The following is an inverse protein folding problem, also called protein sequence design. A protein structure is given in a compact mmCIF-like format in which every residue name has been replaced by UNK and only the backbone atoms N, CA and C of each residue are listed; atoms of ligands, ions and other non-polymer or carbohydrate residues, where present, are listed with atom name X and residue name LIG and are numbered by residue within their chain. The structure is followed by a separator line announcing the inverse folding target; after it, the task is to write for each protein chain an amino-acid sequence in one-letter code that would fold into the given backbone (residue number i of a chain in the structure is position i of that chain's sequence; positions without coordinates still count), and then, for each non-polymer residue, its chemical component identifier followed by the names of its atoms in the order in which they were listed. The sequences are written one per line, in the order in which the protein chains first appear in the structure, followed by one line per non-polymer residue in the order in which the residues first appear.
data_IF_834034437592
#
_entry.id   IF_834034437592
#
_cell.length_a   1.000
_cell.length_b   1.000
_cell.length_c   1.000
_cell.angle_alpha   90.00
_cell.angle_beta   90.00
_cell.angle_gamma   90.00
#
_symmetry.space_group_name_H-M   'P 1'
#
loop_
_entity.id
_entity.type
_entity.pdbx_description
1 polymer ?
#
# COMPACT_ATOMS: atom_id res chain seq x y z
N UNK A 1 -10.21 5.82 2.48
CA UNK A 1 -9.64 4.98 3.37
C UNK A 1 -10.42 3.90 3.04
N UNK A 2 -11.19 3.03 3.53
CA UNK A 2 -12.26 2.32 2.60
C UNK A 2 -12.36 2.48 1.19
N UNK A 3 -12.54 3.37 0.88
CA UNK A 3 -12.91 3.48 -1.20
C UNK A 3 -11.49 3.32 -1.59
N UNK A 4 -11.53 2.22 -3.29
CA UNK A 4 -10.59 2.16 -3.12
C UNK A 4 -9.75 2.69 -4.55
N UNK A 5 -10.50 4.03 -4.80
CA UNK A 5 -9.87 5.15 -5.36
C UNK A 5 -8.39 5.70 -5.17
N UNK A 6 -8.03 5.89 -3.82
CA UNK A 6 -7.00 6.39 -3.46
C UNK A 6 -5.92 4.92 -3.45
N UNK A 7 -6.38 3.89 -3.29
CA UNK A 7 -5.07 2.53 -4.24
C UNK A 7 -5.31 2.42 -5.36
N UNK A 8 -6.16 2.82 -5.91
CA UNK A 8 -6.05 3.06 -8.18
C UNK A 8 -5.47 3.98 -8.50
N UNK A 9 -5.57 5.47 -7.62
CA UNK A 9 -4.75 6.30 -7.45
C UNK A 9 -3.15 6.23 -7.77
N UNK A 10 -2.68 5.52 -6.35
CA UNK A 10 -1.21 5.03 -5.87
C UNK A 10 -0.61 4.56 -7.26
N UNK A 11 -1.51 3.48 -7.88
CA UNK A 11 -1.65 2.04 -8.31
C UNK A 11 -1.03 2.79 -10.05
N UNK A 12 -1.63 3.44 -10.11
CA UNK A 12 -1.47 4.69 -11.64
C UNK A 12 -0.31 5.17 -11.48
N UNK A 13 0.28 5.79 -10.28
CA UNK A 13 1.64 6.16 -10.59
C UNK A 13 2.66 5.51 -11.16
N UNK A 14 3.68 5.66 -12.00
CA UNK A 14 4.45 5.13 -12.44
C UNK A 14 5.57 5.06 -11.13
N UNK A 15 6.04 3.97 -10.91
CA UNK A 15 7.53 3.96 -10.14
C UNK A 15 8.88 4.97 -10.42
N UNK A 16 9.03 6.14 -10.01
CA UNK A 16 10.14 6.70 -10.09
C UNK A 16 11.50 5.74 -10.83
N UNK A 17 12.10 5.86 -11.98
CA UNK A 17 12.91 5.11 -12.45
C UNK A 17 14.43 5.86 -11.96
N UNK A 18 15.67 5.71 -11.94
CA UNK A 18 16.94 6.37 -11.56
C UNK A 18 17.08 7.12 -10.58
N UNK A 19 16.36 7.45 -9.32
CA UNK A 19 15.90 7.50 -8.36
C UNK A 19 15.92 6.49 -7.30
N UNK A 20 16.10 6.81 -5.92
CA UNK A 20 15.98 6.12 -4.74
C UNK A 20 15.26 6.83 -4.10
N UNK A 21 14.03 5.44 -4.06
CA UNK A 21 12.50 6.14 -3.74
C UNK A 21 11.87 5.33 -2.86
N UNK A 22 11.08 5.50 -2.11
CA UNK A 22 10.39 4.94 -1.27
C UNK A 22 9.03 4.71 -1.10
N UNK A 23 8.41 3.92 -1.09
CA UNK A 23 6.81 4.01 -1.13
C UNK A 23 6.23 3.49 0.41
N UNK A 24 5.44 4.34 1.16
CA UNK A 24 4.79 4.63 1.72
C UNK A 24 3.05 4.68 1.77
N UNK A 25 2.46 3.98 2.19
CA UNK A 25 0.99 3.94 1.58
C UNK A 25 0.51 3.22 3.03
N UNK A 26 -0.76 4.12 3.75
CA UNK A 26 -1.36 3.47 4.95
C UNK A 26 -3.08 3.72 4.80
N UNK A 27 -3.91 3.21 4.94
CA UNK A 27 -5.07 3.16 4.53
C UNK A 27 -6.09 1.66 5.69
N UNK A 28 -7.12 1.51 4.89
CA UNK A 28 -8.26 0.36 5.57
C UNK A 28 -7.26 -0.75 4.98
N UNK A 29 -7.81 -2.05 5.31
CA UNK A 29 -6.80 -3.53 5.31
C UNK A 29 -6.97 -3.45 3.75
N UNK A 30 -8.03 -3.16 2.78
CA UNK A 30 -8.52 -3.90 1.58
C UNK A 30 -7.69 -3.13 0.79
N UNK A 31 -7.48 -1.59 1.20
CA UNK A 31 -6.87 -1.08 -0.11
C UNK A 31 -5.04 -0.95 0.54
N UNK A 32 -4.90 -1.28 1.42
CA UNK A 32 -3.21 -1.55 2.17
C UNK A 32 -3.09 -2.94 1.36
N UNK A 33 -3.70 -3.86 1.17
CA UNK A 33 -3.69 -4.79 0.58
C UNK A 33 -3.23 -4.48 -0.81
N UNK A 34 -3.73 -3.95 -1.59
CA UNK A 34 -4.37 -3.77 -2.73
C UNK A 34 -2.99 -3.20 -3.51
N UNK A 35 -2.38 -2.16 -2.81
CA UNK A 35 -0.99 -1.22 -3.07
C UNK A 35 -0.12 -2.56 -2.35
N UNK A 36 -0.24 -3.03 -1.87
CA UNK A 36 1.17 -3.64 -1.44
C UNK A 36 1.49 -4.97 -2.43
N UNK A 37 0.37 -5.68 -3.13
CA UNK A 37 0.34 -6.40 -3.94
C UNK A 37 0.86 -5.95 -5.21
N UNK A 38 0.55 -4.50 -6.02
CA UNK A 38 1.20 -4.02 -6.86
C UNK A 38 2.91 -3.99 -6.43
N UNK A 39 2.68 -3.36 -5.31
CA UNK A 39 4.13 -2.96 -5.33
C UNK A 39 5.52 -4.12 -5.36
N UNK A 40 4.87 -5.26 -4.08
CA UNK A 40 5.71 -6.37 -3.96
C UNK A 40 5.43 -7.59 -5.07
N UNK A 41 4.28 -7.61 -5.95
CA UNK A 41 4.17 -8.77 -6.47
C UNK A 41 4.20 -8.58 -8.20
N UNK A 42 3.71 -7.29 -8.35
CA UNK A 42 3.77 -7.04 -9.69
C UNK A 42 5.11 -6.11 -10.15
N UNK A 43 5.85 -5.05 -9.12
CA UNK A 43 6.89 -4.48 -9.05
C UNK A 43 8.00 -5.17 -8.97
N UNK A 44 7.69 -6.36 -8.04
CA UNK A 44 9.10 -6.60 -7.24
C UNK A 44 9.76 -6.17 -5.94
N UNK A 45 9.09 -5.10 -5.74
CA UNK A 45 9.76 -4.07 -4.66
C UNK A 45 9.96 -4.85 -3.66
N UNK A 46 10.89 -4.28 -3.05
CA UNK A 46 12.04 -4.90 -1.52
C UNK A 46 10.97 -4.49 -0.33
N UNK A 47 11.11 -4.42 0.77
CA UNK A 47 10.62 -4.22 2.34
C UNK A 47 11.22 -3.06 2.64
N UNK A 48 12.60 -3.20 2.28
CA UNK A 48 13.31 -1.65 2.56
C UNK A 48 13.04 -0.85 1.28
N UNK A 49 12.38 -0.94 0.45
CA UNK A 49 11.76 -0.22 -0.90
C UNK A 49 10.00 0.23 -0.64
N UNK A 50 9.60 -0.46 0.44
CA UNK A 50 8.39 -0.30 0.21
C UNK A 50 7.88 -0.28 2.13
N UNK A 51 6.53 0.40 2.56
CA UNK A 51 5.44 0.01 3.55
C UNK A 51 3.92 0.33 3.09
N UNK A 52 3.46 -1.06 3.55
CA UNK A 52 1.97 -0.49 2.96
C UNK A 52 1.30 -1.08 3.99
N UNK A 53 0.82 -0.07 5.03
CA UNK A 53 0.10 -0.78 6.39
C UNK A 53 -1.58 -0.60 6.42
N UNK A 54 -1.79 -1.57 7.34
CA UNK A 54 -3.25 -1.31 7.38
C UNK A 54 -3.32 -0.96 8.90
N UNK A 55 -4.03 0.71 8.90
CA UNK A 55 -4.47 1.08 10.07
C UNK A 55 -5.66 0.82 10.55
N UNK A 56 -6.72 0.38 9.80
CA UNK A 56 -7.85 -0.34 10.48
C UNK A 56 -8.74 -1.22 9.63
N UNK A 57 -9.73 -1.71 9.53
CA UNK A 57 -10.22 -2.88 8.70
C UNK A 57 -11.62 -2.35 9.30
N UNK A 58 -12.96 -2.55 8.80
CA UNK A 58 -14.06 -2.37 8.48
C UNK A 58 -14.71 -3.50 9.66
N UNK A 59 -15.29 -3.52 10.44
CA UNK A 59 -16.33 -4.41 10.96
C UNK A 59 -15.35 -4.94 12.48
N UNK A 60 -14.11 -4.41 12.24
CA UNK A 60 -13.13 -4.86 13.76
C UNK A 60 -12.45 -3.67 14.41
N UNK A 61 -12.63 -3.65 15.55
CA UNK A 61 -11.93 -3.10 16.70
C UNK A 61 -10.58 -3.77 17.01
N UNK A 62 -10.03 -2.76 17.78
CA UNK A 62 -9.41 -3.09 18.26
C UNK A 62 -7.54 -3.20 17.71
N UNK A 63 -6.46 -3.17 18.23
CA UNK A 63 -4.82 -3.40 17.46
C UNK A 63 -4.83 -4.14 16.19
N UNK A 64 -4.54 -3.72 15.51
CA UNK A 64 -4.29 -4.02 14.31
C UNK A 64 -2.73 -3.78 13.65
N UNK A 65 -2.05 -5.26 14.05
CA UNK A 65 -0.66 -5.54 13.53
C UNK A 65 -0.58 -5.76 12.06
N UNK A 66 0.14 -4.69 11.43
CA UNK A 66 0.43 -5.10 9.74
C UNK A 66 0.34 -3.96 8.83
#
# INVERSE_FOLDING_TARGET
GEDRLLAEAVRSVAWPQDVSAFGWFAAEAAAAKIVRECWRDTLGLGRDQTLAAAYWRRGSAGLMVG
#
